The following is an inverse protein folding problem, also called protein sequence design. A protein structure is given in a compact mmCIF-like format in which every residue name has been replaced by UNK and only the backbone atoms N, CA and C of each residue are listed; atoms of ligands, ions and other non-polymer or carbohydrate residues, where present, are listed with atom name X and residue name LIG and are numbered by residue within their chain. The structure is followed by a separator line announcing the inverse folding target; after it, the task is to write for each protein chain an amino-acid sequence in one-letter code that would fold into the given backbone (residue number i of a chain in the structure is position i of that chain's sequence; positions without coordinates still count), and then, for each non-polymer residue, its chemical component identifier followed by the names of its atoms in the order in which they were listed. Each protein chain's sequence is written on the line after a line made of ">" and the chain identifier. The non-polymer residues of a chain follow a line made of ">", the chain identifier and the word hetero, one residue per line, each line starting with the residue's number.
data_IF_185843403478
#
_entry.id   IF_185843403478
#
_cell.length_a   1.000
_cell.length_b   1.000
_cell.length_c   1.000
_cell.angle_alpha   90.00
_cell.angle_beta   90.00
_cell.angle_gamma   90.00
#
_symmetry.space_group_name_H-M   'P 1'
#
loop_
_entity.id
_entity.type
_entity.pdbx_description
1 polymer ?
#
# COMPACT_ATOMS: atom_id res chain seq x y z
N UNK A 1 -17.82 17.29 -31.78
CA UNK A 1 -17.99 18.09 -30.44
C UNK A 1 -16.99 17.67 -29.56
N UNK A 2 -15.60 18.81 -29.17
CA UNK A 2 -14.50 18.40 -28.13
C UNK A 2 -15.46 18.55 -26.78
N UNK A 3 -15.56 18.05 -25.88
CA UNK A 3 -15.85 18.25 -24.34
C UNK A 3 -14.90 19.40 -23.52
N UNK A 4 -15.93 19.96 -23.09
CA UNK A 4 -15.30 21.38 -22.48
C UNK A 4 -14.68 21.01 -21.13
N UNK A 5 -13.53 21.94 -20.43
CA UNK A 5 -13.22 21.98 -19.24
C UNK A 5 -14.47 21.69 -17.86
N UNK A 6 -15.74 22.31 -18.52
CA UNK A 6 -16.75 22.55 -17.57
C UNK A 6 -17.61 20.96 -17.46
N UNK A 7 -17.53 19.89 -18.53
CA UNK A 7 -17.73 18.43 -18.25
C UNK A 7 -17.19 17.53 -16.98
N UNK A 8 -15.72 18.12 -16.99
CA UNK A 8 -15.15 17.17 -15.92
C UNK A 8 -15.47 17.26 -14.47
N UNK A 9 -16.10 18.61 -14.02
CA UNK A 9 -16.58 19.00 -12.52
C UNK A 9 -17.94 18.34 -12.89
N UNK A 10 -18.48 17.70 -13.83
CA UNK A 10 -19.78 17.24 -13.97
C UNK A 10 -19.97 15.96 -13.41
N UNK A 11 -21.08 15.47 -12.55
CA UNK A 11 -21.01 13.94 -11.76
C UNK A 11 -20.70 12.88 -13.09
N UNK A 12 -20.01 12.49 -12.62
CA UNK A 12 -19.85 11.11 -13.62
C UNK A 12 -20.50 10.48 -14.52
N UNK A 13 -22.00 10.24 -14.30
CA UNK A 13 -23.24 9.82 -15.00
C UNK A 13 -23.94 11.15 -15.71
N UNK A 14 -23.52 12.51 -15.51
CA UNK A 14 -24.37 13.68 -15.89
C UNK A 14 -22.83 14.48 -17.49
N UNK A 15 -21.94 13.67 -17.39
CA UNK A 15 -20.73 14.00 -18.46
C UNK A 15 -21.36 13.64 -19.84
N UNK A 16 -21.15 14.40 -20.81
CA UNK A 16 -21.18 13.69 -22.37
C UNK A 16 -20.62 12.41 -22.83
N UNK A 17 -19.99 12.06 -22.35
CA UNK A 17 -19.37 10.36 -21.99
C UNK A 17 -18.73 9.98 -20.63
N UNK A 18 -19.69 8.91 -20.26
CA UNK A 18 -20.02 8.15 -19.06
C UNK A 18 -18.28 7.59 -18.86
N UNK A 19 -18.03 8.01 -18.04
CA UNK A 19 -16.11 7.52 -17.47
C UNK A 19 -16.49 7.49 -15.78
N UNK A 20 -15.92 6.52 -15.42
CA UNK A 20 -15.92 6.33 -13.88
C UNK A 20 -14.56 7.08 -13.47
N UNK A 21 -14.47 7.75 -12.24
CA UNK A 21 -13.82 8.79 -11.75
C UNK A 21 -12.95 7.91 -10.89
N UNK A 22 -12.37 6.49 -10.54
CA UNK A 22 -11.52 5.62 -10.22
C UNK A 22 -10.53 5.65 -11.10
N UNK A 23 -9.28 4.76 -10.31
CA UNK A 23 -7.79 4.95 -11.56
C UNK A 23 -7.40 3.91 -10.93
N UNK A 24 -6.41 3.20 -11.26
CA UNK A 24 -5.29 2.26 -10.72
C UNK A 24 -4.36 2.94 -10.36
N UNK A 25 -3.49 2.96 -9.05
CA UNK A 25 -2.05 3.33 -8.92
C UNK A 25 -0.97 2.72 -8.83
N UNK A 26 -0.01 3.12 -9.37
CA UNK A 26 1.77 2.31 -9.06
C UNK A 26 2.30 2.64 -7.84
N UNK A 27 2.09 1.95 -6.60
CA UNK A 27 2.69 2.44 -5.56
C UNK A 27 4.01 1.52 -5.06
N UNK A 28 4.62 2.46 -5.08
CA UNK A 28 6.08 2.09 -4.99
C UNK A 28 6.30 1.76 -3.18
N UNK A 29 6.52 0.38 -2.89
CA UNK A 29 6.93 0.52 -1.14
C UNK A 29 8.25 1.27 -0.94
N UNK A 30 8.71 1.77 0.21
CA UNK A 30 9.70 2.42 0.35
C UNK A 30 10.59 1.49 1.14
N UNK A 31 10.01 0.25 2.06
CA UNK A 31 10.51 -0.47 3.14
C UNK A 31 10.80 0.15 4.44
N UNK A 32 9.66 0.25 5.07
CA UNK A 32 10.06 0.27 6.76
C UNK A 32 11.26 -0.47 6.83
N UNK A 33 12.50 0.47 7.52
CA UNK A 33 13.39 0.23 8.34
C UNK A 33 13.25 0.96 9.60
N UNK A 34 12.04 -0.36 10.41
CA UNK A 34 11.26 0.37 11.53
C UNK A 34 12.07 -1.14 12.90
N UNK A 35 12.87 -0.58 12.74
CA UNK A 35 12.89 -1.56 14.23
C UNK A 35 11.98 -1.55 15.37
N UNK A 36 12.03 -2.67 15.47
CA UNK A 36 10.96 -2.89 16.74
C UNK A 36 11.34 -2.10 17.78
N UNK A 37 10.74 -1.47 18.87
CA UNK A 37 10.72 -0.94 19.95
C UNK A 37 9.54 -1.30 21.13
N UNK A 38 9.43 -2.33 20.97
CA UNK A 38 8.34 -2.75 22.50
C UNK A 38 8.59 -3.91 22.69
N UNK A 39 8.77 -5.35 23.51
CA UNK A 39 9.63 -4.73 24.53
C UNK A 39 10.31 -5.41 24.90
N UNK A 40 11.73 -4.81 25.42
CA UNK A 40 12.61 -5.70 26.16
C UNK A 40 12.34 -5.99 27.97
N UNK A 41 12.30 -7.47 28.39
CA UNK A 41 12.15 -8.22 29.70
C UNK A 41 10.48 -8.36 29.68
N UNK A 42 10.84 -10.23 29.63
CA UNK A 42 10.33 -10.90 30.37
C UNK A 42 11.68 -11.69 30.56
N UNK A 43 12.77 -11.61 31.13
CA UNK A 43 13.85 -12.56 31.35
C UNK A 43 13.22 -13.30 32.65
N UNK A 44 13.47 -13.99 32.12
CA UNK A 44 13.26 -15.82 32.66
C UNK A 44 13.52 -16.82 31.53
N UNK A 45 15.24 -17.33 31.45
CA UNK A 45 15.74 -18.46 32.03
C UNK A 45 15.24 -19.67 30.79
N UNK A 46 16.56 -19.73 30.33
CA UNK A 46 17.31 -20.98 29.70
C UNK A 46 17.02 -21.91 29.10
N UNK A 47 16.90 -21.99 27.50
CA UNK A 47 16.44 -22.89 26.41
C UNK A 47 15.40 -23.09 26.12
N UNK A 48 15.10 -22.84 25.00
CA UNK A 48 14.82 -23.32 23.53
C UNK A 48 14.81 -22.78 22.09
N UNK A 49 14.93 -21.31 21.98
CA UNK A 49 14.26 -20.80 20.93
C UNK A 49 16.31 -20.43 19.99
N UNK A 50 17.20 -21.42 20.05
CA UNK A 50 18.41 -21.45 19.43
C UNK A 50 18.55 -22.95 18.79
N UNK A 51 17.96 -23.55 18.29
CA UNK A 51 17.88 -24.82 17.20
C UNK A 51 16.60 -25.19 16.53
N UNK A 52 16.15 -24.52 15.64
CA UNK A 52 15.63 -24.57 14.57
C UNK A 52 16.12 -23.82 13.12
N UNK A 53 17.10 -23.65 12.85
CA UNK A 53 18.28 -23.84 12.01
C UNK A 53 17.76 -23.65 10.19
N UNK A 54 16.73 -23.43 9.96
CA UNK A 54 16.38 -23.56 8.88
C UNK A 54 14.82 -22.22 8.67
N UNK A 55 15.25 -21.16 8.08
CA UNK A 55 14.46 -20.22 7.51
C UNK A 55 13.74 -18.96 8.18
N UNK A 56 14.63 -18.37 8.97
CA UNK A 56 14.26 -16.95 8.99
C UNK A 56 15.64 -16.32 8.79
N UNK A 57 15.90 -16.77 7.56
CA UNK A 57 16.89 -15.75 7.36
C UNK A 57 16.04 -13.85 6.93
N UNK A 58 16.25 -13.15 7.97
CA UNK A 58 15.59 -11.71 8.11
C UNK A 58 16.50 -11.39 7.64
N UNK A 59 16.32 -11.14 5.71
CA UNK A 59 16.82 -10.96 4.74
C UNK A 59 16.06 -8.80 5.13
N UNK A 60 16.30 -8.32 5.54
CA UNK A 60 15.92 -6.77 5.88
C UNK A 60 16.62 -6.26 4.46
N UNK A 61 16.27 -6.40 3.41
CA UNK A 61 16.12 -5.56 2.35
C UNK A 61 15.38 -4.95 1.95
N UNK A 62 15.50 -3.67 2.40
CA UNK A 62 14.22 -2.96 2.17
C UNK A 62 13.18 -3.08 0.46
N UNK A 63 12.01 -3.22 0.98
CA UNK A 63 11.35 -3.49 -0.42
C UNK A 63 10.93 -2.46 -1.57
N UNK A 64 11.79 -2.37 -2.71
CA UNK A 64 10.95 -1.44 -3.80
C UNK A 64 10.49 -2.01 -4.56
N UNK A 65 8.97 -2.73 -4.20
CA UNK A 65 8.27 -3.79 -5.28
C UNK A 65 7.11 -2.58 -5.76
N UNK A 66 6.78 -2.36 -6.61
CA UNK A 66 5.62 -1.66 -7.34
C UNK A 66 4.14 -2.38 -7.02
N UNK A 67 3.70 -2.29 -6.30
CA UNK A 67 2.12 -2.97 -6.51
C UNK A 67 1.46 -2.06 -7.15
N UNK A 68 0.53 -2.41 -7.59
CA UNK A 68 -0.64 -1.62 -8.40
C UNK A 68 -1.91 -1.87 -7.20
N UNK A 69 -2.22 -0.84 -7.18
CA UNK A 69 -3.06 -0.32 -6.10
C UNK A 69 -4.41 0.08 -6.44
N UNK A 70 -5.90 -0.15 -6.78
CA UNK A 70 -7.12 0.52 -7.31
C UNK A 70 -7.07 1.51 -6.02
N UNK A 71 -7.51 2.80 -7.02
CA UNK A 71 -7.66 4.13 -5.93
C UNK A 71 -9.01 4.43 -4.94
N UNK A 72 -10.15 3.43 -5.02
CA UNK A 72 -11.28 3.48 -4.18
C UNK A 72 -11.09 1.70 -3.31
N UNK A 73 -9.96 1.37 -3.09
CA UNK A 73 -9.87 -0.38 -2.66
C UNK A 73 -10.65 -0.32 -1.48
N UNK A 74 -11.55 -1.13 -1.27
CA UNK A 74 -11.66 -1.43 0.22
C UNK A 74 -11.64 -2.38 1.14
N UNK A 75 -10.49 -2.75 0.97
CA UNK A 75 -9.73 -3.99 1.81
C UNK A 75 -8.21 -3.13 1.51
N UNK A 76 -7.65 -3.43 3.08
CA UNK A 76 -6.42 -3.03 3.59
C UNK A 76 -5.86 -3.84 2.27
N UNK A 77 -4.51 -3.33 1.90
CA UNK A 77 -3.64 -3.53 0.89
C UNK A 77 -2.17 -4.01 0.90
N UNK A 78 -1.77 -5.03 1.69
CA UNK A 78 -0.23 -5.33 1.97
C UNK A 78 0.59 -5.16 0.97
N UNK A 79 1.92 -4.60 1.14
CA UNK A 79 2.88 -5.11 0.16
C UNK A 79 3.26 -6.82 0.27
N UNK A 80 3.09 -7.78 -0.98
CA UNK A 80 3.47 -8.58 -0.79
C UNK A 80 5.07 -9.51 -0.78
N UNK A 81 6.00 -8.36 0.13
CA UNK A 81 7.17 -8.86 0.31
C UNK A 81 7.59 -8.35 1.75
N UNK A 82 7.08 -7.61 2.23
CA UNK A 82 6.75 -7.03 3.39
C UNK A 82 6.05 -6.97 4.63
N UNK A 83 5.07 -7.65 3.74
CA UNK A 83 3.85 -7.37 4.34
C UNK A 83 3.02 -6.30 4.83
N UNK A 84 4.15 -4.92 4.94
CA UNK A 84 3.49 -3.83 5.11
C UNK A 84 2.69 -2.94 4.73
N UNK A 85 1.58 -2.51 5.29
CA UNK A 85 0.44 -2.34 4.95
C UNK A 85 0.89 -0.81 4.06
N UNK A 86 0.27 -0.80 2.68
CA UNK A 86 0.49 0.28 1.84
C UNK A 86 -0.67 1.10 1.64
N UNK A 87 -2.07 0.83 1.79
CA UNK A 87 -3.28 2.08 1.78
C UNK A 87 -4.06 1.02 2.73
N UNK A 88 -4.79 2.42 3.52
CA UNK A 88 -6.28 1.74 4.28
C UNK A 88 -7.18 2.01 3.56
N UNK A 89 -8.44 1.32 3.81
CA UNK A 89 -9.17 1.31 2.82
C UNK A 89 -10.71 3.25 3.56
N UNK A 90 -11.44 3.39 2.86
CA UNK A 90 -11.91 5.07 3.11
C UNK A 90 -13.34 4.77 2.69
N UNK A 91 -14.12 5.44 2.52
CA UNK A 91 -15.51 5.79 2.00
C UNK A 91 -15.44 6.30 1.01
N UNK A 92 -14.04 7.11 0.50
CA UNK A 92 -13.52 7.72 -0.25
C UNK A 92 -12.21 6.89 -1.54
N UNK A 93 -11.25 7.94 -1.79
CA UNK A 93 -10.09 7.42 -2.18
C UNK A 93 -8.86 7.13 -0.79
N UNK A 94 -8.63 5.82 -1.56
CA UNK A 94 -7.70 5.03 -0.01
C UNK A 94 -6.83 6.00 0.29
N UNK A 95 -6.28 5.57 1.69
CA UNK A 95 -5.76 6.40 2.38
C UNK A 95 -4.00 5.70 2.36
N UNK A 96 -3.10 6.22 1.60
CA UNK A 96 -1.45 5.65 1.76
C UNK A 96 -0.68 5.84 2.62
N UNK A 97 -0.17 4.96 3.32
CA UNK A 97 1.01 5.05 4.06
C UNK A 97 2.33 5.99 4.55
N UNK A 98 2.37 6.64 4.92
CA UNK A 98 3.25 7.65 5.07
C UNK A 98 4.66 7.01 4.40
N UNK A 99 5.41 8.05 3.72
CA UNK A 99 6.55 7.43 2.84
C UNK A 99 6.43 6.16 1.53
N UNK A 100 4.91 6.11 1.17
CA UNK A 100 4.89 5.29 0.00
C UNK A 100 4.87 6.39 -0.84
N UNK A 101 5.69 5.90 -2.14
CA UNK A 101 5.72 6.80 -3.78
C UNK A 101 4.19 6.10 -4.24
N UNK A 102 3.79 7.12 -5.11
CA UNK A 102 2.74 6.13 -6.00
C UNK A 102 2.54 7.58 -7.29
N UNK A 103 2.50 6.41 -7.95
CA UNK A 103 1.78 7.32 -9.78
C UNK A 103 0.83 6.79 -10.16
N UNK A 104 -0.14 7.75 -10.99
CA UNK A 104 -1.16 7.21 -11.79
C UNK A 104 -0.89 6.47 -12.78
N UNK A 105 -1.52 4.86 -13.01
CA UNK A 105 -1.46 4.68 -14.31
C UNK A 105 -2.70 4.80 -15.33
N UNK A 106 -1.95 5.64 -16.69
CA UNK A 106 -2.63 5.50 -17.51
C UNK A 106 -3.35 4.32 -17.81
N UNK A 107 -4.56 4.45 -18.22
CA UNK A 107 -5.54 2.73 -18.96
C UNK A 107 -5.62 3.19 -20.24
#
# INVERSE_FOLDING_TARGET
>A
MHPSFTDERRHKKKRLVQSPNSYFLDVKCMGKSELQFHTLLDISSTLTCVITKAGLFLHFSGCYRITTVFSHSQTVVPCAGCSIILCHPRGGKCRLTTGCSFRRKHS
#
